data_IF_979900803482
#
_entry.id   IF_979900803482
#
_cell.length_a   1.000
_cell.length_b   1.000
_cell.length_c   1.000
_cell.angle_alpha   90.00
_cell.angle_beta   90.00
_cell.angle_gamma   90.00
#
_symmetry.space_group_name_H-M   'P 1'
#
loop_
_entity.id
_entity.type
_entity.pdbx_description
1 polymer ?
#
# COMPACT_ATOMS: atom_id res chain seq x y z
N UNK A 1 -15.02 -2.85 -5.25
CA UNK A 1 -14.43 -3.89 -4.72
C UNK A 1 -14.49 -3.34 -2.87
N UNK A 2 -14.87 -3.88 -2.25
CA UNK A 2 -14.97 -3.42 -0.80
C UNK A 2 -13.24 -3.45 -0.13
N UNK A 3 -13.52 -2.74 0.57
CA UNK A 3 -12.32 -2.14 1.73
C UNK A 3 -11.97 -3.76 2.35
N UNK A 4 -11.15 -3.52 2.03
CA UNK A 4 -10.06 -5.22 2.78
C UNK A 4 -9.77 -4.22 4.42
N UNK A 5 -9.45 -3.58 4.72
CA UNK A 5 -9.37 -3.11 5.99
C UNK A 5 -10.69 -3.14 6.44
N UNK A 6 -11.65 -2.61 6.64
CA UNK A 6 -13.00 -2.37 7.17
C UNK A 6 -14.19 -2.91 6.92
N UNK A 7 -14.26 -3.92 5.36
CA UNK A 7 -15.62 -4.37 5.55
C UNK A 7 -16.82 -3.63 4.79
N UNK A 8 -17.19 -2.22 4.95
CA UNK A 8 -18.03 -1.97 4.67
C UNK A 8 -17.89 -0.32 3.81
N UNK A 9 -16.43 0.06 3.70
CA UNK A 9 -16.57 1.28 2.49
C UNK A 9 -16.27 0.28 0.81
N UNK A 10 -16.16 1.43 0.29
CA UNK A 10 -15.65 1.20 -1.16
C UNK A 10 -14.11 1.58 -2.01
N UNK A 11 -13.66 0.62 -2.26
CA UNK A 11 -12.51 1.12 -2.83
C UNK A 11 -12.33 2.12 -4.32
N UNK A 12 -11.38 3.28 -3.71
CA UNK A 12 -11.61 4.33 -4.80
C UNK A 12 -10.07 4.79 -5.22
N UNK A 13 -9.93 5.44 -6.46
CA UNK A 13 -9.04 5.35 -7.00
C UNK A 13 -8.22 6.70 -7.31
N UNK A 14 -7.26 7.50 -6.64
CA UNK A 14 -7.22 8.77 -6.94
C UNK A 14 -5.46 8.72 -8.18
N UNK A 15 -5.93 8.76 -9.43
CA UNK A 15 -5.27 8.33 -10.42
C UNK A 15 -4.34 8.92 -10.05
N UNK A 16 -3.17 7.99 -10.43
CA UNK A 16 -1.25 7.74 -10.04
C UNK A 16 -1.12 8.48 -8.96
N UNK A 17 -1.34 8.72 -7.94
CA UNK A 17 -1.08 8.96 -6.61
C UNK A 17 -1.77 7.58 -5.56
N UNK A 18 -2.90 7.48 -5.60
CA UNK A 18 -3.35 5.91 -4.22
C UNK A 18 -4.22 5.17 -4.91
N UNK A 19 -4.71 4.12 -4.09
CA UNK A 19 -5.58 3.77 -4.07
C UNK A 19 -6.44 3.85 -2.31
N UNK A 20 -7.20 4.32 -2.20
CA UNK A 20 -7.37 4.60 -0.76
C UNK A 20 -9.20 3.83 -0.60
N UNK A 21 -9.69 3.51 0.66
CA UNK A 21 -11.05 3.35 0.96
C UNK A 21 -12.15 4.77 1.03
N UNK A 22 -13.43 5.18 0.17
CA UNK A 22 -14.00 6.04 0.75
C UNK A 22 -14.31 6.66 1.99
N UNK A 23 -13.97 5.52 3.19
CA UNK A 23 -14.04 6.22 4.31
C UNK A 23 -13.01 6.47 4.96
N UNK A 24 -11.76 6.67 3.98
CA UNK A 24 -10.28 7.43 4.04
C UNK A 24 -10.62 9.19 3.52
N UNK A 25 -10.65 10.37 4.76
CA UNK A 25 -10.90 11.22 5.03
C UNK A 25 -10.09 12.07 5.21
N UNK A 26 -8.69 12.37 4.53
CA UNK A 26 -7.59 13.01 5.11
C UNK A 26 -7.84 14.90 5.09
N UNK A 27 -7.37 14.99 6.58
CA UNK A 27 -7.72 16.98 6.37
C UNK A 27 -6.58 17.20 6.92
N UNK A 28 -6.13 18.36 7.15
CA UNK A 28 -5.12 18.96 7.55
C UNK A 28 -5.09 20.06 8.11
N UNK A 29 -5.01 19.99 9.52
CA UNK A 29 -5.03 21.05 10.80
C UNK A 29 -3.63 21.62 10.53
N UNK A 30 -3.41 22.88 10.35
CA UNK A 30 -2.07 23.70 10.51
C UNK A 30 -1.20 22.72 9.36
N UNK A 31 -0.22 22.08 10.40
CA UNK A 31 0.94 21.40 9.57
C UNK A 31 0.55 19.56 9.69
N UNK A 32 -0.31 19.27 10.20
CA UNK A 32 -0.49 18.67 10.53
C UNK A 32 -1.72 17.43 9.79
N UNK A 33 -1.17 16.26 9.94
CA UNK A 33 -2.40 15.71 8.75
C UNK A 33 -2.92 14.66 9.73
N UNK A 34 -4.12 14.71 9.96
CA UNK A 34 -4.93 13.33 10.19
C UNK A 34 -6.51 13.22 9.43
N UNK A 35 -6.66 11.78 9.66
CA UNK A 35 -7.50 11.12 9.04
C UNK A 35 -8.80 11.49 9.49
N UNK A 36 -10.23 12.09 9.50
CA UNK A 36 -11.09 12.54 10.06
C UNK A 36 -12.79 11.36 9.50
N UNK A 37 -12.50 10.13 8.69
CA UNK A 37 -13.05 9.35 7.93
C UNK A 37 -13.05 8.09 9.07
N UNK A 38 -14.03 7.33 8.37
CA UNK A 38 -13.90 5.88 9.63
C UNK A 38 -13.24 4.77 9.04
N UNK A 39 -12.47 5.11 8.14
CA UNK A 39 -11.14 3.93 7.44
C UNK A 39 -10.03 4.56 7.03
N UNK A 40 -8.91 4.32 7.65
CA UNK A 40 -7.51 5.02 7.41
C UNK A 40 -7.20 4.15 6.58
N UNK A 41 -7.56 3.27 5.82
CA UNK A 41 -6.62 1.87 4.40
C UNK A 41 -6.68 3.08 3.24
N UNK A 42 -5.00 3.39 2.71
CA UNK A 42 -4.88 3.80 1.61
C UNK A 42 -3.13 3.71 1.25
N UNK A 43 -3.24 2.95 0.16
CA UNK A 43 -1.87 2.65 -0.91
C UNK A 43 -1.42 3.89 -1.50
N UNK A 44 -0.45 4.10 -1.91
CA UNK A 44 0.31 4.90 -2.60
C UNK A 44 0.83 3.93 -4.14
N UNK A 45 0.64 4.88 -5.23
CA UNK A 45 0.74 3.35 -6.23
C UNK A 45 2.74 3.82 -6.34
N UNK A 46 3.47 4.94 -5.56
CA UNK A 46 4.61 4.70 -5.55
C UNK A 46 5.55 4.36 -4.00
N UNK A 47 5.83 3.14 -4.49
CA UNK A 47 6.18 1.99 -3.45
C UNK A 47 8.14 2.19 -3.81
N UNK A 48 8.48 3.84 -2.88
CA UNK A 48 9.81 3.54 -3.43
C UNK A 48 10.70 2.45 -2.38
N UNK A 49 10.44 2.15 -0.89
CA UNK A 49 11.20 1.05 -1.03
C UNK A 49 11.18 -0.14 -1.54
N UNK A 50 9.89 -0.50 -2.38
CA UNK A 50 9.91 -1.42 -2.87
C UNK A 50 10.65 -1.00 -4.66
N UNK A 51 11.33 -0.03 -4.86
CA UNK A 51 11.88 0.15 -6.32
C UNK A 51 10.66 0.82 -7.06
N UNK A 52 9.55 0.36 -6.81
CA UNK A 52 8.71 0.49 -8.18
C UNK A 52 7.55 2.03 -8.27
N UNK A 53 7.03 2.65 -8.95
CA UNK A 53 5.51 2.80 -9.04
C UNK A 53 4.78 1.61 -9.22
N UNK A 54 3.94 1.34 -8.91
CA UNK A 54 2.90 0.21 -9.28
C UNK A 54 1.59 0.33 -10.56
N UNK A 55 1.67 -0.06 -11.30
CA UNK A 55 0.45 -0.06 -12.07
C UNK A 55 -0.57 -0.44 -11.46
N UNK A 56 -2.71 0.18 -12.48
CA UNK A 56 -3.43 0.06 -11.72
C UNK A 56 -3.94 -1.59 -11.56
N UNK A 57 -3.13 -2.44 -12.50
CA UNK A 57 -3.93 -3.58 -12.46
C UNK A 57 -2.47 -4.86 -11.78
N UNK A 58 -1.16 -4.12 -11.09
CA UNK A 58 -0.46 -4.72 -10.04
C UNK A 58 -1.43 -4.63 -8.69
N UNK A 59 -1.90 -3.23 -8.39
CA UNK A 59 -2.46 -2.91 -7.07
C UNK A 59 -4.13 -3.37 -7.22
N UNK A 60 -4.30 -3.80 -7.82
CA UNK A 60 -5.69 -4.57 -7.75
C UNK A 60 -5.19 -6.25 -7.49
N UNK A 61 -4.08 -6.60 -8.47
CA UNK A 61 -3.27 -8.20 -8.03
C UNK A 61 -3.01 -8.05 -6.11
N UNK A 62 -2.14 -7.05 -6.08
CA UNK A 62 -1.66 -6.49 -4.24
C UNK A 62 -3.03 -7.16 -3.32
N UNK A 63 -4.37 -6.26 -4.09
CA UNK A 63 -5.55 -6.13 -3.14
C UNK A 63 -6.34 -7.24 -3.32
N UNK A 64 -6.37 -8.22 -4.43
CA UNK A 64 -6.76 -9.79 -4.30
C UNK A 64 -5.97 -10.75 -3.26
N UNK A 65 -4.88 -9.86 -2.58
CA UNK A 65 -3.97 -11.17 -2.08
C UNK A 65 -2.99 -11.46 -2.74
N UNK A 66 -1.95 -11.03 -3.88
CA UNK A 66 -1.10 -11.63 -4.76
C UNK A 66 -0.36 -10.60 -4.44
N UNK A 67 1.07 -11.38 -4.00
CA UNK A 67 2.52 -11.12 -3.77
C UNK A 67 2.63 -10.65 -5.31
N UNK A 68 3.64 -9.44 -5.32
CA UNK A 68 4.41 -8.37 -6.34
C UNK A 68 5.65 -9.14 -6.14
N UNK A 69 6.57 -9.27 -7.36
CA UNK A 69 7.88 -9.26 -7.01
C UNK A 69 8.16 -8.11 -8.08
N UNK A 70 9.47 -7.50 -7.41
CA UNK A 70 10.05 -6.58 -8.51
C UNK A 70 11.05 -7.39 -9.25
N UNK A 71 12.08 -6.41 -9.86
CA UNK A 71 13.46 -6.97 -10.69
C UNK A 71 14.73 -7.39 -9.93
N UNK A 72 14.74 -7.17 -8.30
CA UNK A 72 15.63 -6.81 -7.39
C UNK A 72 15.15 -8.46 -6.71
N UNK A 73 14.53 -8.93 -7.41
CA UNK A 73 13.84 -10.04 -6.44
C UNK A 73 13.00 -9.94 -4.97
N UNK A 74 12.73 -8.96 -4.83
CA UNK A 74 11.77 -8.50 -3.43
C UNK A 74 10.38 -8.61 -3.52
N UNK A 75 9.86 -8.98 -2.23
CA UNK A 75 8.23 -9.18 -2.64
C UNK A 75 7.68 -8.49 -1.66
N UNK A 76 6.31 -7.92 -2.51
CA UNK A 76 5.37 -6.90 -2.02
C UNK A 76 4.06 -7.98 -1.62
N UNK A 77 3.70 -7.77 -0.34
CA UNK A 77 2.38 -8.20 -0.14
C UNK A 77 1.58 -7.24 0.59
N UNK A 78 0.02 -7.47 0.36
CA UNK A 78 -0.74 -6.47 1.29
C UNK A 78 -0.65 -7.24 2.84
N UNK A 79 -0.69 -6.14 3.60
CA UNK A 79 -0.65 -6.56 5.10
C UNK A 79 -1.38 -5.26 6.09
N UNK A 80 -2.49 -6.09 6.07
CA UNK A 80 -3.66 -4.48 6.86
C UNK A 80 -3.51 -4.64 8.60
N UNK A 81 -2.29 -5.64 9.28
CA UNK A 81 -1.94 -5.42 10.31
C UNK A 81 -0.63 -4.13 10.36
N UNK A 82 -0.02 -3.74 9.74
CA UNK A 82 1.01 -2.47 9.36
C UNK A 82 -0.12 -1.37 8.97
N UNK A 83 -1.05 -0.83 9.78
CA UNK A 83 -1.54 1.08 9.68
C UNK A 83 -1.33 2.14 8.96
N UNK A 84 0.50 2.08 8.79
CA UNK A 84 0.91 3.41 8.31
C UNK A 84 1.05 3.10 6.94
N UNK A 85 1.51 1.63 5.92
CA UNK A 85 1.84 1.46 4.61
C UNK A 85 0.98 0.61 3.94
N UNK A 86 0.21 -0.74 5.25
CA UNK A 86 -0.70 -1.53 4.19
C UNK A 86 -0.39 -2.19 3.37
N UNK A 87 1.33 -2.55 3.32
CA UNK A 87 2.11 -3.20 2.48
C UNK A 87 3.34 -3.59 3.37
N UNK A 88 4.01 -5.12 3.17
CA UNK A 88 5.05 -5.58 3.82
C UNK A 88 6.23 -5.70 2.63
N UNK A 89 7.22 -5.74 2.64
CA UNK A 89 8.52 -5.86 1.73
C UNK A 89 9.15 -7.16 2.35
N UNK A 90 9.37 -8.06 1.52
CA UNK A 90 10.15 -9.12 2.30
C UNK A 90 11.57 -8.78 0.85
N UNK A 91 12.77 -8.33 1.27
CA UNK A 91 13.66 -8.20 0.71
C UNK A 91 14.41 -9.68 0.37
N UNK A 92 14.50 -9.96 -0.73
CA UNK A 92 15.61 -10.87 -1.29
C UNK A 92 16.58 -10.90 -1.00
N UNK A 93 17.32 -12.39 -0.19
CA UNK A 93 18.96 -12.04 -0.21
C UNK A 93 19.56 -11.71 -0.92
N UNK A 94 20.71 -10.82 -1.08
CA UNK A 94 21.54 -10.71 -1.46
C UNK A 94 22.97 -10.98 -1.22
N UNK A 95 24.11 -10.85 -1.87
CA UNK A 95 25.49 -11.22 -1.33
C UNK A 95 25.95 -10.11 -0.50
N UNK A 96 25.46 -9.30 -0.67
CA UNK A 96 25.93 -7.90 -0.04
C UNK A 96 25.58 -8.14 1.91
N UNK A 97 24.48 -8.82 1.72
CA UNK A 97 23.98 -9.13 3.50
C UNK A 97 24.80 -10.35 4.26
N UNK A 98 25.99 -10.91 3.28
CA UNK A 98 26.51 -12.16 3.79
C UNK A 98 27.63 -11.85 4.61
N UNK A 99 27.96 -10.69 4.62
CA UNK A 99 29.58 -10.09 5.22
C UNK A 99 28.79 -9.25 6.64
N UNK A 100 28.18 -10.00 7.48
CA UNK A 100 27.51 -9.86 8.76
C UNK A 100 28.07 -10.70 9.94
#
# INVERSE_FOLDING_TARGET
MECPLCGKGTIKNRKDKMIYCDGYKPQKDGNEWFNSGECNFHIPYNQKAFGKQLTKNEMNMLLSGQALKNKKGDILTLDLENPEFFTKIEFALRDEDEDF
#
